data_IF_527831910319
#
_entry.id   IF_527831910319
#
_cell.length_a   1.000
_cell.length_b   1.000
_cell.length_c   1.000
_cell.angle_alpha   90.00
_cell.angle_beta   90.00
_cell.angle_gamma   90.00
#
_symmetry.space_group_name_H-M   'P 1'
#
loop_
_entity.id
_entity.type
_entity.pdbx_description
1 polymer ?
#
# COMPACT_ATOMS: atom_id res chain seq x y z
N UNK A 1 -17.42 1.41 -3.81
CA UNK A 1 -16.34 2.74 -4.38
C UNK A 1 -15.41 1.64 -5.36
N UNK A 2 -15.64 2.60 -6.89
CA UNK A 2 -14.44 1.99 -7.62
C UNK A 2 -12.58 2.88 -7.30
N UNK A 3 -11.85 2.16 -7.66
CA UNK A 3 -10.51 2.50 -7.83
C UNK A 3 -10.32 3.69 -8.23
N UNK A 4 -10.91 4.06 -9.18
CA UNK A 4 -11.00 5.42 -9.64
C UNK A 4 -11.58 6.69 -8.84
N UNK A 5 -12.36 6.27 -7.82
CA UNK A 5 -12.73 7.36 -6.42
C UNK A 5 -11.66 7.61 -5.45
N UNK A 6 -10.90 6.67 -5.11
CA UNK A 6 -10.05 6.42 -4.27
C UNK A 6 -8.80 7.57 -5.08
N UNK A 7 -8.48 7.38 -6.06
CA UNK A 7 -7.57 7.84 -7.00
C UNK A 7 -7.69 9.53 -6.88
N UNK A 8 -9.08 10.16 -7.18
CA UNK A 8 -9.27 10.95 -7.17
C UNK A 8 -9.22 12.00 -5.77
N UNK A 9 -9.85 11.40 -4.73
CA UNK A 9 -9.55 11.35 -3.70
C UNK A 9 -8.19 11.52 -2.91
N UNK A 10 -7.30 10.87 -3.42
CA UNK A 10 -5.88 10.65 -3.15
C UNK A 10 -5.33 11.79 -3.94
N UNK A 11 -5.28 11.96 -5.12
CA UNK A 11 -4.45 12.67 -5.96
C UNK A 11 -5.07 14.13 -5.79
N UNK A 12 -6.04 14.50 -5.64
CA UNK A 12 -6.90 15.95 -5.23
C UNK A 12 -6.82 16.53 -3.81
N UNK A 13 -7.04 15.31 -2.66
CA UNK A 13 -7.27 16.23 -1.53
C UNK A 13 -6.33 16.02 -0.59
N UNK A 14 -5.39 14.56 -0.63
CA UNK A 14 -4.92 13.75 0.69
C UNK A 14 -2.89 14.10 -0.10
N UNK A 15 -2.94 13.94 -1.31
CA UNK A 15 -1.68 14.55 -1.68
C UNK A 15 -1.59 15.97 -1.56
N UNK A 16 -2.09 17.10 -2.05
CA UNK A 16 -1.73 18.30 -1.46
C UNK A 16 -1.50 18.51 0.31
N UNK A 17 -2.34 17.90 0.73
CA UNK A 17 -2.16 17.97 1.96
C UNK A 17 -1.13 17.75 2.74
N UNK A 18 -0.43 16.02 2.26
CA UNK A 18 0.34 15.86 2.71
C UNK A 18 1.96 16.66 2.16
N UNK A 19 1.76 17.30 1.17
CA UNK A 19 3.15 18.01 0.27
C UNK A 19 3.24 19.46 1.31
N UNK A 20 2.19 19.85 2.21
CA UNK A 20 2.39 20.78 3.18
C UNK A 20 3.54 20.20 4.14
N UNK A 21 3.50 19.44 4.60
CA UNK A 21 4.74 18.40 5.80
C UNK A 21 6.10 18.39 4.62
N UNK A 22 7.03 18.12 6.21
CA UNK A 22 8.29 17.39 6.17
C UNK A 22 7.95 15.44 5.69
N UNK A 23 8.72 15.75 4.91
CA UNK A 23 8.42 14.29 4.31
C UNK A 23 8.71 13.27 4.88
N UNK A 24 9.56 12.83 5.89
CA UNK A 24 10.27 12.18 6.69
C UNK A 24 9.16 12.07 8.26
N UNK A 25 8.55 13.36 8.42
CA UNK A 25 7.12 12.96 9.28
C UNK A 25 6.08 12.41 8.69
N UNK A 26 5.58 12.49 7.57
CA UNK A 26 4.41 12.09 6.78
C UNK A 26 4.71 10.54 6.49
N UNK A 27 5.84 10.48 6.42
CA UNK A 27 6.55 8.77 6.10
C UNK A 27 6.32 8.02 7.17
N UNK A 28 7.34 8.90 8.71
CA UNK A 28 6.33 7.79 9.45
C UNK A 28 5.15 7.80 10.10
N UNK A 29 4.39 8.61 9.58
CA UNK A 29 3.12 9.17 10.05
C UNK A 29 2.37 7.70 9.26
N UNK A 30 2.93 7.62 7.98
CA UNK A 30 2.35 6.99 6.66
C UNK A 30 2.51 5.02 7.21
N UNK A 31 3.61 5.01 8.20
CA UNK A 31 4.09 3.71 8.69
C UNK A 31 3.63 3.39 9.83
N UNK A 32 3.16 4.28 10.49
CA UNK A 32 2.31 4.25 11.69
C UNK A 32 1.26 3.61 11.88
N UNK A 33 0.54 4.42 10.46
CA UNK A 33 -1.17 3.94 10.07
C UNK A 33 -1.38 2.53 9.36
N UNK A 34 -0.22 2.57 8.37
CA UNK A 34 0.04 0.95 7.96
C UNK A 34 -0.09 -0.21 8.83
N UNK A 35 1.34 0.09 10.30
CA UNK A 35 1.50 -1.10 11.01
C UNK A 35 0.28 -1.65 12.50
N UNK A 36 -0.76 -0.41 12.19
CA UNK A 36 -2.01 -0.35 13.09
C UNK A 36 -2.82 -1.05 12.13
N UNK A 37 -2.98 -0.32 10.35
CA UNK A 37 -3.69 -1.55 9.88
C UNK A 37 -3.75 -3.22 10.03
N UNK A 38 -2.09 -3.58 10.09
CA UNK A 38 -2.10 -4.48 9.07
C UNK A 38 -2.19 -5.67 10.43
N UNK A 39 -1.96 -4.91 11.40
CA UNK A 39 -2.62 -5.66 13.08
C UNK A 39 -3.80 -6.10 13.43
N UNK A 40 -5.12 -5.81 11.97
CA UNK A 40 -6.55 -5.51 12.13
C UNK A 40 -6.71 -6.74 10.78
N UNK A 41 -7.11 -8.07 11.36
CA UNK A 41 -7.74 -8.70 9.90
C UNK A 41 -8.55 -8.07 9.26
N UNK A 42 -9.45 -7.56 9.92
CA UNK A 42 -10.64 -6.92 9.23
C UNK A 42 -10.14 -5.80 8.34
N UNK A 43 -9.46 -4.81 8.39
CA UNK A 43 -8.56 -3.98 8.18
C UNK A 43 -8.15 -4.48 6.89
N UNK A 44 -7.13 -5.23 6.72
CA UNK A 44 -6.49 -6.18 5.76
C UNK A 44 -7.20 -6.69 4.54
N UNK A 45 -8.24 -7.04 5.02
CA UNK A 45 -9.44 -7.84 3.79
C UNK A 45 -10.17 -6.95 3.30
N UNK A 46 -10.39 -5.65 4.08
CA UNK A 46 -11.02 -4.83 3.49
C UNK A 46 -10.06 -4.17 2.50
N UNK A 47 -8.95 -3.65 2.88
CA UNK A 47 -7.60 -3.24 1.88
C UNK A 47 -7.80 -3.77 0.81
N UNK A 48 -6.82 -5.40 0.54
CA UNK A 48 -7.37 -6.31 -0.53
C UNK A 48 -8.65 -6.35 -1.21
N UNK A 49 -9.55 -6.39 -0.79
CA UNK A 49 -10.67 -6.01 -1.33
C UNK A 49 -11.18 -4.95 -2.12
N UNK A 50 -10.80 -3.86 -1.81
CA UNK A 50 -10.61 -2.16 -2.32
C UNK A 50 -9.48 -1.91 -3.04
N UNK A 51 -8.17 -3.04 -3.10
CA UNK A 51 -6.57 -1.98 -3.68
C UNK A 51 -6.22 -3.45 -4.54
N UNK A 52 -6.57 -5.11 -3.93
CA UNK A 52 -5.78 -5.94 -4.29
C UNK A 52 -6.48 -6.27 -5.73
N UNK A 53 -5.64 -6.02 -7.04
CA UNK A 53 -6.06 -6.69 -7.92
C UNK A 53 -5.25 -8.12 -8.44
N UNK A 54 -6.10 -8.94 -8.52
CA UNK A 54 -6.05 -10.46 -9.04
C UNK A 54 -5.93 -10.74 -10.11
N UNK A 55 -5.22 -11.13 -10.90
CA UNK A 55 -5.14 -11.43 -12.32
C UNK A 55 -4.33 -12.76 -12.96
N UNK A 56 -5.01 -14.22 -13.43
CA UNK A 56 -3.93 -14.93 -14.13
C UNK A 56 -2.90 -14.38 -14.67
N UNK A 57 -2.98 -13.69 -15.62
CA UNK A 57 -1.62 -12.87 -16.44
C UNK A 57 -0.86 -12.14 -15.97
N UNK A 58 -1.08 -11.72 -14.24
CA UNK A 58 -0.25 -11.23 -13.13
C UNK A 58 0.51 -12.08 -12.65
N UNK A 59 0.50 -13.47 -12.35
CA UNK A 59 0.95 -14.22 -11.63
C UNK A 59 2.65 -14.46 -12.40
N UNK A 60 3.69 -14.39 -11.79
CA UNK A 60 5.07 -14.56 -12.03
C UNK A 60 5.66 -15.66 -11.30
N UNK A 61 6.42 -16.59 -11.53
CA UNK A 61 7.84 -17.20 -11.04
C UNK A 61 8.36 -16.86 -11.40
N UNK A 62 9.47 -16.17 -10.35
CA UNK A 62 10.76 -15.94 -10.41
C UNK A 62 11.58 -16.68 -9.32
N UNK A 63 12.80 -17.47 -9.88
CA UNK A 63 13.87 -17.65 -9.09
C UNK A 63 12.97 -19.21 -8.15
N UNK A 64 12.21 -19.66 -8.92
CA UNK A 64 11.75 -20.66 -8.12
C UNK A 64 10.08 -20.09 -6.73
N UNK A 65 9.97 -18.89 -7.11
CA UNK A 65 9.11 -17.90 -5.98
C UNK A 65 7.78 -17.63 -6.59
N UNK A 66 7.13 -18.43 -6.67
CA UNK A 66 5.54 -17.31 -6.90
C UNK A 66 4.94 -15.91 -6.09
N UNK A 67 4.86 -15.28 -7.30
CA UNK A 67 4.62 -13.88 -6.98
C UNK A 67 3.28 -13.71 -7.84
N UNK A 68 2.37 -12.91 -7.26
CA UNK A 68 0.94 -12.88 -7.22
C UNK A 68 0.83 -12.09 -8.20
N UNK A 69 1.59 -10.97 -8.50
CA UNK A 69 1.88 -9.74 -9.58
C UNK A 69 3.16 -9.37 -9.68
N UNK A 70 3.48 -8.90 -11.10
CA UNK A 70 4.87 -8.35 -10.90
C UNK A 70 5.41 -7.15 -10.31
N UNK A 71 4.51 -6.32 -9.51
CA UNK A 71 4.83 -5.46 -8.89
C UNK A 71 4.60 -5.61 -7.72
N UNK A 72 5.91 -4.79 -6.55
CA UNK A 72 6.61 -5.14 -5.51
C UNK A 72 6.88 -3.83 -4.43
N UNK A 73 6.55 -3.64 -3.44
CA UNK A 73 7.21 -2.65 -3.05
C UNK A 73 9.16 -2.76 -2.66
N UNK A 74 9.61 -1.45 -3.43
CA UNK A 74 10.95 -1.30 -3.61
C UNK A 74 11.67 -1.11 -1.85
N UNK A 75 12.97 -2.08 -1.71
CA UNK A 75 13.58 -1.15 -0.85
C UNK A 75 13.46 0.12 -0.19
N UNK A 76 13.97 0.03 1.54
CA UNK A 76 14.01 1.45 1.97
C UNK A 76 12.51 2.38 2.34
N UNK A 77 11.61 1.83 1.38
CA UNK A 77 10.26 1.89 2.09
C UNK A 77 10.13 1.55 3.53
N UNK A 78 9.55 0.14 3.63
CA UNK A 78 9.46 -0.58 5.25
C UNK A 78 10.65 -1.25 5.34
N UNK A 79 12.12 -0.40 6.10
CA UNK A 79 13.52 -0.92 6.47
C UNK A 79 13.67 -1.52 7.75
N UNK A 80 12.57 -1.26 8.35
CA UNK A 80 12.31 -1.62 10.22
C UNK A 80 11.69 -2.88 10.47
N UNK A 81 10.76 -3.38 8.95
CA UNK A 81 9.90 -4.29 8.87
C UNK A 81 8.64 -4.12 9.96
N UNK A 82 7.85 -2.82 9.83
CA UNK A 82 6.82 -2.34 10.77
C UNK A 82 5.80 -2.59 10.04
N UNK A 83 5.57 -3.04 8.95
CA UNK A 83 4.32 -2.97 7.81
C UNK A 83 3.35 -4.82 8.09
N UNK A 84 3.09 -5.15 9.51
CA UNK A 84 2.55 -6.25 9.51
C UNK A 84 1.23 -6.43 9.64
#
# INVERSE_FOLDING_TARGET
MGPTFFSIIYKKIVKPIFFLFDAESVHNLVSFLGELMGKSVTATITLEKLFGKKHPSLKQKIVGIDFESPVGLAAGFDYEAKLT
#
